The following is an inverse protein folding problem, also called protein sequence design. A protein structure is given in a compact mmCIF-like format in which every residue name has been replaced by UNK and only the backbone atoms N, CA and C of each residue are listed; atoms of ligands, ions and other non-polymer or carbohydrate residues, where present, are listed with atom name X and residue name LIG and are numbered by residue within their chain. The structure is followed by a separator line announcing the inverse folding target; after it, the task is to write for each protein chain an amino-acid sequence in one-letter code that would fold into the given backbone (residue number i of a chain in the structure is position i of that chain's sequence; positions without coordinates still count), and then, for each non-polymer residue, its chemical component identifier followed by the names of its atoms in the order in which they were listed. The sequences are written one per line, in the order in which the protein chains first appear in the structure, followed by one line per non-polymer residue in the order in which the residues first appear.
data_IF_549641267140
#
_entry.id   IF_549641267140
#
_cell.length_a   1.000
_cell.length_b   1.000
_cell.length_c   1.000
_cell.angle_alpha   90.00
_cell.angle_beta   90.00
_cell.angle_gamma   90.00
#
_symmetry.space_group_name_H-M   'P 1'
#
loop_
_entity.id
_entity.type
_entity.pdbx_description
1 polymer ?
#
# COMPACT_ATOMS: atom_id res chain seq x y z
N UNK A 1 17.09 -5.12 -1.50
CA UNK A 1 15.99 -5.43 -1.65
C UNK A 1 15.16 -4.16 -1.53
N UNK A 2 13.85 -4.28 -1.99
CA UNK A 2 12.60 -3.11 -2.13
C UNK A 2 11.91 -3.70 -1.04
N UNK A 3 11.39 -2.35 -0.25
CA UNK A 3 10.79 -2.50 1.11
C UNK A 3 9.73 -1.69 0.75
N UNK A 4 8.61 -1.78 1.56
CA UNK A 4 7.34 -1.02 1.68
C UNK A 4 6.38 -1.55 3.10
N UNK A 5 6.30 -0.41 3.53
CA UNK A 5 5.44 -0.53 4.62
C UNK A 5 3.58 -0.97 4.12
N UNK A 6 2.80 -1.76 4.52
CA UNK A 6 1.59 -2.02 3.92
C UNK A 6 0.56 -3.03 5.13
N UNK A 7 -0.75 -3.01 4.67
CA UNK A 7 -1.78 -3.76 5.08
C UNK A 7 -2.37 -4.50 4.43
N UNK A 8 -2.05 -6.05 4.61
CA UNK A 8 -2.42 -7.10 4.05
C UNK A 8 -4.16 -6.86 4.03
N UNK A 9 -4.76 -7.55 3.18
CA UNK A 9 -6.56 -7.75 3.03
C UNK A 9 -6.87 -8.57 3.81
N UNK A 10 -7.45 -8.61 4.61
CA UNK A 10 -8.09 -10.09 5.15
C UNK A 10 -8.53 -10.64 3.74
N UNK A 11 -9.03 -12.60 4.60
CA UNK A 11 -9.07 -13.20 3.50
C UNK A 11 -10.17 -13.53 2.59
N UNK A 12 -11.46 -12.69 3.35
CA UNK A 12 -12.95 -12.10 2.79
C UNK A 12 -12.63 -11.06 1.69
N UNK A 13 -11.55 -9.80 1.90
CA UNK A 13 -11.79 -9.57 0.79
C UNK A 13 -10.89 -9.62 -0.02
N UNK A 14 -9.98 -10.28 -0.23
CA UNK A 14 -9.08 -10.96 -0.70
C UNK A 14 -9.54 -11.79 -1.92
N UNK A 15 -11.12 -12.46 -1.49
CA UNK A 15 -11.83 -13.43 -2.32
C UNK A 15 -12.40 -12.68 -3.08
N UNK A 16 -12.89 -11.57 -2.52
CA UNK A 16 -13.65 -10.97 -3.41
C UNK A 16 -13.20 -9.68 -4.43
N UNK A 17 -11.81 -9.59 -3.89
CA UNK A 17 -11.17 -8.72 -5.02
C UNK A 17 -10.62 -10.05 -6.50
N UNK A 18 -10.14 -11.15 -5.38
CA UNK A 18 -10.25 -11.98 -6.73
C UNK A 18 -10.96 -12.40 -7.44
N UNK A 19 -12.51 -12.52 -7.09
CA UNK A 19 -13.72 -12.10 -8.06
C UNK A 19 -14.19 -11.19 -9.42
N UNK A 20 -13.43 -10.21 -8.83
CA UNK A 20 -13.64 -9.19 -9.99
C UNK A 20 -12.60 -9.03 -11.01
N UNK A 21 -10.98 -10.25 -10.67
CA UNK A 21 -10.19 -10.04 -10.79
C UNK A 21 -9.97 -11.03 -12.30
N UNK A 22 -10.77 -10.67 -13.51
CA UNK A 22 -10.58 -10.78 -14.66
C UNK A 22 -11.59 -10.32 -16.24
N UNK A 23 -10.88 -10.22 -17.46
CA UNK A 23 -11.59 -9.94 -18.03
C UNK A 23 -10.75 -8.56 -18.74
N UNK A 24 -9.50 -8.71 -18.49
CA UNK A 24 -8.46 -7.53 -19.26
C UNK A 24 -7.52 -9.14 -19.78
N UNK A 25 -7.48 -7.99 -20.91
CA UNK A 25 -6.79 -8.73 -21.88
C UNK A 25 -4.78 -8.30 -21.16
N UNK A 26 -4.07 -9.19 -21.31
CA UNK A 26 -2.97 -9.25 -20.91
C UNK A 26 -2.44 -9.21 -19.85
N UNK A 27 -3.23 -8.57 -18.69
CA UNK A 27 -3.55 -8.57 -17.00
C UNK A 27 -3.03 -9.23 -16.48
N UNK A 28 -1.71 -8.91 -15.72
CA UNK A 28 -1.24 -9.89 -14.28
C UNK A 28 -1.77 -9.84 -13.42
N UNK A 29 -2.40 -10.47 -12.61
CA UNK A 29 -3.24 -10.37 -12.02
C UNK A 29 -2.61 -10.80 -10.33
N UNK A 30 -2.72 -9.93 -9.22
CA UNK A 30 -1.56 -10.19 -8.13
C UNK A 30 -2.44 -11.33 -7.59
N UNK A 31 -1.80 -11.98 -7.26
CA UNK A 31 -1.96 -13.27 -5.86
C UNK A 31 -2.61 -13.06 -5.11
N UNK A 32 -3.79 -13.34 -4.53
CA UNK A 32 -4.44 -12.97 -3.46
C UNK A 32 -3.72 -12.68 -2.00
N UNK A 33 -3.01 -13.98 -1.79
CA UNK A 33 -2.11 -13.38 -0.37
C UNK A 33 -1.34 -12.42 -0.48
N UNK A 34 -0.99 -11.94 -1.84
CA UNK A 34 0.07 -10.61 -2.29
C UNK A 34 -0.88 -9.27 -2.17
N UNK A 35 -2.56 -8.82 -1.57
CA UNK A 35 -2.98 -7.99 -1.96
C UNK A 35 -2.79 -7.75 -0.70
N UNK A 36 -2.98 -6.08 -1.06
CA UNK A 36 -2.26 -5.53 -0.02
C UNK A 36 -2.75 -3.85 -0.11
N UNK A 37 -2.92 -2.98 0.96
CA UNK A 37 -2.89 -1.27 0.81
C UNK A 37 -1.44 -0.94 1.18
N UNK A 38 -1.05 -0.35 0.02
CA UNK A 38 0.60 0.54 0.71
C UNK A 38 0.62 1.58 1.52
N UNK A 39 1.07 1.81 2.10
CA UNK A 39 1.24 3.17 2.90
C UNK A 39 2.31 3.82 2.83
N UNK A 40 3.69 3.16 2.90
CA UNK A 40 4.93 3.90 2.50
C UNK A 40 5.77 3.15 1.51
N UNK A 41 5.86 3.56 0.48
CA UNK A 41 6.87 2.80 -0.47
C UNK A 41 8.20 3.17 0.28
N UNK A 42 9.20 2.40 0.24
CA UNK A 42 10.79 2.14 0.92
C UNK A 42 11.66 3.19 0.42
N UNK A 43 11.45 1.50 -1.19
CA UNK A 43 12.63 1.40 -1.95
C UNK A 43 13.65 0.51 -1.99
N UNK A 44 14.81 0.40 -2.58
CA UNK A 44 16.35 -0.23 -1.69
C UNK A 44 17.13 0.37 -0.48
N UNK A 45 17.47 -0.40 0.07
CA UNK A 45 17.90 -0.08 1.61
C UNK A 45 19.05 -1.37 1.82
N UNK A 46 20.49 -0.55 2.53
CA UNK A 46 21.22 -1.21 2.90
C UNK A 46 20.90 -1.86 4.25
N UNK A 47 21.95 -3.04 4.80
CA UNK A 47 21.50 -3.47 5.95
C UNK A 47 21.47 -2.77 7.23
N UNK A 48 22.00 -1.86 7.35
CA UNK A 48 21.79 -0.56 8.84
C UNK A 48 20.75 -0.17 8.62
N UNK A 49 20.39 0.41 7.38
CA UNK A 49 19.10 1.47 7.22
C UNK A 49 18.08 0.10 7.33
N UNK A 50 18.06 -0.48 6.70
CA UNK A 50 16.73 -1.80 7.07
C UNK A 50 16.45 -1.54 8.58
N UNK A 51 17.58 -1.74 9.28
CA UNK A 51 17.23 -2.03 10.57
C UNK A 51 16.91 -0.54 11.26
N UNK A 52 17.43 0.09 10.99
CA UNK A 52 17.17 2.22 11.90
C UNK A 52 15.20 1.88 11.11
N UNK A 53 14.91 1.74 10.02
CA UNK A 53 14.10 1.93 9.95
C UNK A 53 12.62 0.86 10.46
N UNK A 54 13.13 -0.31 10.62
CA UNK A 54 12.57 -1.58 11.64
C UNK A 54 12.32 -0.92 12.89
N UNK A 55 13.01 -0.78 13.84
CA UNK A 55 13.27 -0.45 14.77
C UNK A 55 12.01 0.81 14.91
N UNK A 56 12.28 2.02 14.31
CA UNK A 56 11.39 3.42 14.18
C UNK A 56 10.11 2.68 13.82
N UNK A 57 9.64 2.16 13.19
CA UNK A 57 8.25 1.45 12.73
C UNK A 57 7.55 0.33 14.01
N UNK A 58 8.53 -0.38 14.58
CA UNK A 58 8.13 -0.50 15.64
C UNK A 58 7.70 -0.30 16.40
N UNK A 59 7.58 1.40 16.56
CA UNK A 59 7.45 2.08 17.87
C UNK A 59 5.49 2.62 17.52
N UNK A 60 5.46 2.82 16.13
CA UNK A 60 4.16 2.93 15.59
C UNK A 60 2.92 1.99 16.23
N UNK A 61 2.15 3.13 17.03
CA UNK A 61 0.57 2.46 17.30
C UNK A 61 -0.42 3.41 16.49
N UNK A 62 -1.70 2.51 16.29
CA UNK A 62 -2.65 3.09 15.96
C UNK A 62 -3.43 2.21 16.63
N UNK A 63 -4.79 2.43 16.79
CA UNK A 63 -6.08 1.89 17.26
C UNK A 63 -6.70 1.10 15.97
N UNK A 64 -6.91 -0.21 16.28
CA UNK A 64 -8.13 -0.73 14.82
C UNK A 64 -8.83 0.06 14.81
N UNK A 65 -9.44 -0.36 12.85
CA UNK A 65 -10.10 0.45 12.33
C UNK A 65 -10.89 -0.21 11.27
N UNK A 66 -11.66 0.15 10.56
CA UNK A 66 -12.47 -0.40 9.24
C UNK A 66 -12.41 -0.40 8.21
N UNK A 67 -11.62 -0.80 7.22
CA UNK A 67 -11.37 0.27 5.79
C UNK A 67 -12.49 -0.11 4.78
N UNK A 68 -12.71 0.41 4.24
CA UNK A 68 -13.93 0.13 2.73
C UNK A 68 -13.16 0.51 1.47
N UNK A 69 -13.46 -0.92 0.99
CA UNK A 69 -13.23 -0.79 -0.27
C UNK A 69 -14.03 0.47 -1.03
N UNK A 70 -13.48 1.05 -2.22
CA UNK A 70 -15.03 2.02 -3.11
C UNK A 70 -13.83 2.35 -4.46
N UNK A 71 -14.85 1.50 -5.29
CA UNK A 71 -14.50 1.83 -6.94
C UNK A 71 -13.14 0.94 -6.85
N UNK A 72 -12.67 0.91 -8.58
CA UNK A 72 -11.45 0.61 -8.98
C UNK A 72 -11.53 1.87 -10.42
N UNK A 73 -9.98 1.55 -10.36
CA UNK A 73 -9.64 2.23 -10.93
C UNK A 73 -8.14 1.97 -12.25
N UNK A 74 -7.39 2.88 -12.65
CA UNK A 74 -6.25 2.50 -13.26
C UNK A 74 -4.95 3.85 -13.43
N UNK A 75 -4.14 3.66 -13.21
CA UNK A 75 -2.56 4.15 -13.58
C UNK A 75 -2.04 4.13 -14.51
N UNK A 76 -1.83 4.84 -15.50
CA UNK A 76 -1.19 4.70 -16.55
C UNK A 76 -1.70 5.68 -18.13
N UNK A 77 -1.41 5.96 -19.00
CA UNK A 77 -1.73 6.53 -20.06
C UNK A 77 -1.70 6.07 -21.50
N UNK A 78 -2.66 5.77 -22.33
CA UNK A 78 -2.17 5.28 -23.88
C UNK A 78 -1.85 3.61 -23.86
N UNK A 79 -0.96 3.63 -24.77
CA UNK A 79 -0.21 1.88 -24.91
C UNK A 79 0.83 2.08 -23.65
N UNK A 80 1.05 2.71 -22.92
CA UNK A 80 1.71 2.52 -21.62
C UNK A 80 1.44 1.05 -20.12
N UNK A 81 2.31 1.08 -19.36
CA UNK A 81 1.69 -0.06 -18.77
C UNK A 81 0.79 0.65 -17.51
N UNK A 82 -0.33 -0.30 -17.57
CA UNK A 82 -1.26 0.48 -16.43
C UNK A 82 -1.23 -0.74 -15.15
N UNK A 83 -1.28 0.30 -14.36
CA UNK A 83 -1.80 -0.19 -12.65
C UNK A 83 -3.72 -0.34 -12.67
N UNK A 84 -4.14 -1.50 -12.67
CA UNK A 84 -5.38 -1.36 -11.98
C UNK A 84 -5.59 -1.69 -10.46
N UNK A 85 -6.24 -1.14 -9.74
CA UNK A 85 -6.37 -0.71 -8.12
C UNK A 85 -8.04 -0.57 -8.26
N UNK A 86 -8.21 -1.28 -6.63
CA UNK A 86 -9.48 -1.02 -6.01
C UNK A 86 -9.03 0.05 -5.01
N UNK A 87 -9.96 1.21 -5.03
CA UNK A 87 -9.78 2.50 -4.19
C UNK A 87 -10.44 1.87 -2.56
N UNK A 88 -9.55 2.66 -1.59
CA UNK A 88 -9.57 2.78 -0.42
C UNK A 88 -10.56 4.07 -0.18
N UNK A 89 -11.60 3.99 0.82
CA UNK A 89 -12.05 4.88 1.01
C UNK A 89 -11.49 5.88 2.54
N UNK A 90 -10.85 7.00 2.10
CA UNK A 90 -10.24 7.70 2.83
C UNK A 90 -10.85 7.91 4.21
N UNK A 91 -10.47 7.84 5.38
CA UNK A 91 -10.35 8.10 6.81
C UNK A 91 -9.60 8.97 7.48
N UNK A 92 -9.88 9.56 8.64
CA UNK A 92 -8.86 10.20 9.44
C UNK A 92 -8.36 8.85 10.29
N UNK A 93 -8.84 8.10 10.36
CA UNK A 93 -7.57 6.90 11.07
C UNK A 93 -6.66 6.31 10.56
N UNK A 94 -7.07 6.49 9.29
CA UNK A 94 -6.10 5.74 7.90
C UNK A 94 -5.18 6.74 7.38
N UNK A 95 -5.22 7.73 7.38
CA UNK A 95 -4.53 9.21 7.33
C UNK A 95 -3.27 9.43 8.44
N UNK A 96 -3.91 9.33 9.62
CA UNK A 96 -3.29 9.24 11.06
C UNK A 96 -2.15 8.22 11.10
N UNK A 97 -2.33 6.88 10.59
CA UNK A 97 -1.73 6.00 10.41
C UNK A 97 -0.70 6.19 9.46
N UNK A 98 -1.11 6.60 8.00
CA UNK A 98 -0.09 7.05 6.91
C UNK A 98 0.98 8.10 7.21
N UNK A 99 0.17 8.47 8.27
CA UNK A 99 1.10 9.84 8.41
C UNK A 99 2.19 9.69 9.67
N UNK A 100 1.93 8.84 10.94
CA UNK A 100 2.75 8.12 11.58
C UNK A 100 3.96 7.89 10.82
N UNK A 101 3.58 7.12 10.11
CA UNK A 101 4.67 5.82 9.27
C UNK A 101 5.44 7.14 8.86
N UNK A 102 4.90 8.05 7.86
CA UNK A 102 6.07 8.69 7.05
C UNK A 102 6.77 9.75 8.21
N UNK A 103 6.20 9.92 9.70
CA UNK A 103 6.85 10.81 10.96
C UNK A 103 8.17 9.54 11.23
N UNK A 104 8.13 8.15 11.04
CA UNK A 104 8.81 7.61 11.94
C UNK A 104 10.00 6.96 10.50
N UNK A 105 9.49 6.85 9.52
CA UNK A 105 10.39 7.01 8.52
C UNK A 105 11.58 7.96 8.14
N UNK A 106 11.11 9.08 8.45
CA UNK A 106 12.16 10.51 8.25
C UNK A 106 12.88 10.26 9.40
N UNK A 107 12.30 10.42 10.63
CA UNK A 107 13.21 10.24 11.68
C UNK A 107 14.11 9.14 11.69
N UNK A 108 14.23 7.88 10.80
CA UNK A 108 15.04 6.78 10.69
C UNK A 108 15.89 7.21 9.82
N UNK A 109 15.83 8.60 8.85
CA UNK A 109 16.76 8.72 7.94
C UNK A 109 16.42 9.11 6.24
N UNK A 110 15.23 8.24 6.56
CA UNK A 110 14.46 8.55 4.62
C UNK A 110 13.89 9.09 4.35
N UNK A 111 14.13 9.87 3.04
CA UNK A 111 13.86 11.41 2.30
C UNK A 111 12.15 11.30 2.71
N UNK A 112 11.42 12.65 2.73
CA UNK A 112 10.28 12.77 3.09
C UNK A 112 9.50 12.13 1.97
N UNK A 113 8.23 11.62 1.66
CA UNK A 113 7.88 10.83 0.42
C UNK A 113 6.53 11.90 0.34
N UNK A 114 6.40 13.16 -0.56
CA UNK A 114 5.82 14.35 -0.70
C UNK A 114 4.53 13.60 -1.51
N UNK A 115 4.59 12.94 -2.35
CA UNK A 115 3.61 12.02 -3.04
C UNK A 115 2.02 12.46 -2.14
N UNK A 116 1.23 12.99 -3.17
CA UNK A 116 -0.05 12.33 -2.14
C UNK A 116 -0.94 11.54 -1.85
N UNK A 117 -1.25 11.00 -0.83
CA UNK A 117 -1.66 9.36 -0.27
C UNK A 117 -2.83 9.22 -0.90
N UNK A 118 -2.94 8.35 -1.81
CA UNK A 118 -4.23 7.60 -2.50
C UNK A 118 -4.20 6.27 -2.19
N UNK A 119 -4.94 6.14 -1.50
CA UNK A 119 -5.11 4.71 -0.59
C UNK A 119 -5.91 3.65 -1.65
N UNK A 120 -5.46 2.58 -1.66
CA UNK A 120 -5.60 1.67 -3.16
C UNK A 120 -4.97 0.43 -2.95
N UNK A 121 -5.60 -0.91 -3.32
CA UNK A 121 -4.85 -2.05 -3.34
C UNK A 121 -4.58 -2.42 -5.18
N UNK A 122 -3.28 -2.75 -5.05
CA UNK A 122 -3.22 -2.84 -7.04
C UNK A 122 -3.81 -4.12 -6.50
N UNK A 123 -4.77 -4.58 -8.06
CA UNK A 123 -4.73 -5.74 -8.47
C UNK A 123 -4.43 -6.40 -9.73
N UNK A 124 -3.50 -5.71 -10.22
CA UNK A 124 -2.79 -6.11 -11.79
C UNK A 124 -1.47 -4.84 -11.76
#
# INVERSE_FOLDING_TARGET
MRLFVGIQMPKEIRDRLKAISFGLAGARWITPDNLHATLRFIGDLDGPSVDDVDTALGGVHAPGFSLTLNGVGQFGRGHMSHTVWAGIKTQPALVHLHDKIESASVRAGLDADRRKFTPHVTLA
#
